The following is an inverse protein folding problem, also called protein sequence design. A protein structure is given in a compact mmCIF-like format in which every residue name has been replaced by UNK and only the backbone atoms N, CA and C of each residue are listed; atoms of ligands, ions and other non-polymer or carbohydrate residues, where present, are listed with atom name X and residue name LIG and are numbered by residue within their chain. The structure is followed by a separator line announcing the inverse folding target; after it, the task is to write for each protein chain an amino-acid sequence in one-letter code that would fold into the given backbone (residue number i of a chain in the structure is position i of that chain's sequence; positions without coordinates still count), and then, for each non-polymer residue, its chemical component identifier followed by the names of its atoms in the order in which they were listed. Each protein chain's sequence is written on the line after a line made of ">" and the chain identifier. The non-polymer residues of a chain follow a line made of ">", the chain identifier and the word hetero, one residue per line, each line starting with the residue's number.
data_IF_928439702697
#
_entry.id   IF_928439702697
#
_cell.length_a   1.000
_cell.length_b   1.000
_cell.length_c   1.000
_cell.angle_alpha   90.00
_cell.angle_beta   90.00
_cell.angle_gamma   90.00
#
_symmetry.space_group_name_H-M   'P 1'
#
loop_
_entity.id
_entity.type
_entity.pdbx_description
1 polymer ?
#
# COMPACT_ATOMS: atom_id res chain seq x y z
N UNK A 1 4.89 -9.85 -5.62
CA UNK A 1 3.85 -8.85 -5.51
C UNK A 1 3.89 -7.27 -6.68
N UNK A 2 3.32 -6.64 -6.66
CA UNK A 2 3.52 -5.25 -7.36
C UNK A 2 3.01 -4.21 -6.00
N UNK A 3 3.84 -3.34 -5.85
CA UNK A 3 3.84 -2.18 -5.51
C UNK A 3 3.62 -0.99 -6.06
N UNK A 4 2.43 -0.28 -6.15
CA UNK A 4 1.86 1.33 -6.45
C UNK A 4 2.15 2.26 -4.71
N UNK A 5 1.68 3.41 -5.42
CA UNK A 5 1.96 4.65 -5.06
C UNK A 5 0.34 5.28 -4.99
N UNK A 6 -0.06 6.01 -4.44
CA UNK A 6 -1.61 7.10 -4.71
C UNK A 6 -0.96 8.17 -3.83
N UNK A 7 -0.90 9.26 -4.23
CA UNK A 7 -1.50 10.61 -3.27
C UNK A 7 -2.53 11.68 -3.31
N UNK A 8 -3.43 11.60 -1.90
CA UNK A 8 -4.34 12.28 -2.16
C UNK A 8 -4.20 13.85 -2.86
N UNK A 9 -5.35 13.68 -3.93
CA UNK A 9 -5.28 15.26 -4.60
C UNK A 9 -6.68 16.29 -4.29
N UNK A 10 -6.42 17.18 -3.70
CA UNK A 10 -7.57 17.71 -3.34
C UNK A 10 -8.40 17.99 -4.32
N UNK A 11 -7.78 18.51 -5.66
CA UNK A 11 -8.80 18.54 -7.13
C UNK A 11 -9.78 17.85 -7.88
N UNK A 12 -9.52 16.37 -7.05
CA UNK A 12 -9.58 15.28 -8.34
C UNK A 12 -10.67 14.56 -6.32
N UNK A 13 -10.39 14.97 -5.23
CA UNK A 13 -11.12 14.48 -4.12
C UNK A 13 -10.73 13.16 -3.78
N UNK A 14 -9.78 12.54 -4.37
CA UNK A 14 -9.16 10.97 -4.40
C UNK A 14 -7.62 11.16 -4.76
N UNK A 15 -7.07 9.54 -4.05
CA UNK A 15 -6.01 9.23 -4.30
C UNK A 15 -5.82 8.92 -5.90
N UNK A 16 -4.32 9.84 -6.39
CA UNK A 16 -4.33 9.22 -7.88
C UNK A 16 -2.65 9.03 -7.99
N UNK A 17 -2.71 8.00 -8.69
CA UNK A 17 -1.51 7.20 -9.01
C UNK A 17 -0.36 8.14 -9.44
N UNK A 18 0.69 8.12 -8.38
CA UNK A 18 1.87 8.57 -8.54
C UNK A 18 3.30 7.93 -9.85
N UNK A 19 3.02 9.36 -10.77
CA UNK A 19 4.08 8.06 -12.00
C UNK A 19 5.76 8.14 -11.41
N UNK A 20 6.02 6.85 -12.43
CA UNK A 20 7.67 6.41 -12.16
C UNK A 20 8.55 8.05 -12.27
N UNK A 21 8.10 9.17 -12.99
CA UNK A 21 9.12 9.93 -12.95
C UNK A 21 9.37 11.29 -12.24
N UNK A 22 7.75 10.64 -10.96
CA UNK A 22 7.56 11.84 -10.20
C UNK A 22 8.18 10.72 -8.86
N UNK A 23 8.80 9.52 -8.46
CA UNK A 23 9.21 8.60 -7.81
C UNK A 23 8.19 7.40 -7.01
N UNK A 24 7.02 7.35 -7.93
CA UNK A 24 5.54 5.94 -7.90
C UNK A 24 6.59 4.99 -9.32
N UNK A 25 5.47 4.81 -9.62
CA UNK A 25 5.51 3.59 -10.69
C UNK A 25 5.22 2.51 -9.89
N UNK A 26 4.92 1.60 -10.87
CA UNK A 26 4.99 -0.29 -10.19
C UNK A 26 6.39 -1.17 -10.11
N UNK A 27 5.89 -1.74 -9.17
CA UNK A 27 7.34 -1.65 -8.48
C UNK A 27 7.33 -3.37 -8.25
N UNK A 28 7.90 -4.44 -8.73
CA UNK A 28 7.98 -6.18 -8.31
C UNK A 28 8.75 -5.92 -6.81
N UNK A 29 8.13 -6.57 -5.99
CA UNK A 29 8.69 -7.01 -4.54
C UNK A 29 8.64 -8.53 -4.08
N UNK A 30 9.49 -9.15 -3.44
CA UNK A 30 9.65 -9.77 -3.15
C UNK A 30 9.71 -9.82 -2.06
N UNK A 31 8.29 -10.78 -1.00
CA UNK A 31 8.18 -10.31 0.41
C UNK A 31 7.61 -11.69 0.82
N UNK A 32 8.55 -12.45 2.43
CA UNK A 32 7.73 -13.68 2.20
C UNK A 32 5.89 -13.22 2.65
N UNK A 33 5.34 -15.10 2.29
CA UNK A 33 4.22 -14.76 2.41
C UNK A 33 3.60 -14.12 3.48
N UNK A 34 4.53 -14.28 4.99
CA UNK A 34 3.87 -14.63 6.21
C UNK A 34 4.64 -12.79 6.79
N UNK A 35 4.48 -12.13 5.46
CA UNK A 35 4.22 -10.56 6.02
C UNK A 35 3.50 -10.39 6.38
N UNK A 36 3.33 -9.55 7.28
CA UNK A 36 2.50 -8.81 8.24
C UNK A 36 1.94 -7.61 7.52
N UNK A 37 0.84 -6.64 8.60
CA UNK A 37 0.54 -5.46 7.44
C UNK A 37 1.73 -4.15 7.96
N UNK A 38 1.84 -4.38 9.16
CA UNK A 38 2.70 -3.48 9.64
C UNK A 38 4.45 -3.73 9.17
N UNK A 39 4.83 -4.97 8.68
CA UNK A 39 6.25 -4.84 8.25
C UNK A 39 6.30 -5.09 6.66
N UNK A 40 4.71 -4.65 5.59
CA UNK A 40 4.26 -4.35 4.63
C UNK A 40 4.53 -3.08 3.95
N UNK A 41 4.04 -2.40 5.23
CA UNK A 41 3.63 -0.46 5.51
C UNK A 41 5.54 -0.20 5.56
N UNK A 42 6.17 -0.64 6.35
CA UNK A 42 7.62 -0.15 6.81
C UNK A 42 8.01 -0.66 5.08
N UNK A 43 8.32 -1.53 4.86
CA UNK A 43 8.43 -2.03 3.25
C UNK A 43 8.19 -0.70 2.34
N UNK A 44 7.09 -0.47 1.96
CA UNK A 44 6.19 0.03 1.57
C UNK A 44 6.83 1.86 1.54
N UNK A 45 6.91 2.03 3.01
CA UNK A 45 7.38 3.59 2.83
C UNK A 45 8.92 3.74 2.92
N UNK A 46 9.77 2.96 2.99
CA UNK A 46 11.52 2.79 2.35
C UNK A 46 11.70 2.40 1.14
N UNK A 47 10.64 1.94 0.43
CA UNK A 47 11.01 2.09 -0.99
C UNK A 47 10.71 3.42 -1.71
N UNK A 48 8.90 4.14 -1.28
CA UNK A 48 8.74 5.01 -1.85
C UNK A 48 9.33 6.70 -0.81
N UNK A 49 9.77 6.49 -0.10
CA UNK A 49 10.09 7.37 0.70
C UNK A 49 11.59 7.37 1.09
N UNK A 50 12.67 7.01 0.00
CA UNK A 50 14.02 7.03 0.57
C UNK A 50 14.08 8.17 1.41
N UNK A 51 15.18 7.86 2.93
CA UNK A 51 15.46 8.52 3.65
C UNK A 51 14.44 9.58 4.34
N UNK A 52 13.59 9.10 4.42
CA UNK A 52 12.40 9.35 4.68
C UNK A 52 11.33 10.65 4.17
N UNK A 53 11.64 11.29 2.96
CA UNK A 53 11.30 12.20 1.76
C UNK A 53 10.56 11.75 0.43
N UNK A 54 10.19 12.72 0.09
CA UNK A 54 9.15 12.26 -1.30
C UNK A 54 9.55 14.04 -2.15
N UNK A 55 8.99 13.80 -3.33
CA UNK A 55 8.64 15.43 -3.69
C UNK A 55 7.43 16.19 -3.20
N UNK A 56 6.73 15.31 -2.47
CA UNK A 56 5.26 15.38 -1.79
C UNK A 56 5.47 16.25 -0.63
N UNK A 57 6.52 16.24 -0.25
CA UNK A 57 7.67 16.06 1.53
C UNK A 57 7.82 15.25 2.18
N UNK A 58 7.54 15.02 3.52
CA UNK A 58 8.56 14.36 4.44
C UNK A 58 7.38 13.31 4.80
N UNK A 59 7.78 12.27 4.94
CA UNK A 59 7.06 10.84 5.39
C UNK A 59 6.26 11.10 6.97
N UNK A 60 6.67 11.77 8.05
CA UNK A 60 6.15 12.32 9.03
C UNK A 60 5.50 13.23 9.18
N UNK A 61 5.15 13.87 8.14
CA UNK A 61 4.59 15.05 7.59
C UNK A 61 3.13 14.23 7.18
N UNK A 62 2.66 12.75 6.92
CA UNK A 62 2.02 12.59 6.54
C UNK A 62 1.44 11.05 7.19
N UNK A 63 -0.05 11.04 6.48
CA UNK A 63 -0.66 10.01 7.07
C UNK A 63 -1.05 8.91 5.70
N UNK A 64 -0.73 7.22 6.50
CA UNK A 64 -0.78 6.56 5.01
C UNK A 64 -1.61 5.39 5.48
N UNK A 65 -2.00 4.84 4.45
CA UNK A 65 -2.85 3.73 4.17
C UNK A 65 -2.33 2.22 3.31
N UNK A 66 -2.42 0.93 3.35
CA UNK A 66 -2.43 0.56 2.22
C UNK A 66 -4.10 -0.01 1.94
N UNK A 67 -4.21 -0.15 0.08
CA UNK A 67 -5.31 -0.11 -0.28
C UNK A 67 -5.25 -1.19 -1.71
N UNK A 68 -6.16 -1.91 -1.62
CA UNK A 68 -6.10 -2.68 -3.57
C UNK A 68 -6.47 -1.48 -4.27
N UNK A 69 -6.39 -1.91 -5.72
CA UNK A 69 -6.35 -0.91 -6.64
C UNK A 69 -7.51 -0.07 -6.83
N UNK A 70 -8.35 -0.21 -6.15
CA UNK A 70 -9.99 0.21 -5.85
C UNK A 70 -9.83 1.69 -4.68
N UNK A 71 -8.90 1.55 -4.31
CA UNK A 71 -8.44 2.59 -2.75
C UNK A 71 -9.10 1.83 -1.85
N UNK A 72 -9.68 0.53 -1.83
CA UNK A 72 -10.05 0.20 -0.31
C UNK A 72 -9.10 -0.18 0.18
N UNK A 73 -9.19 0.11 1.26
CA UNK A 73 -8.22 -0.19 2.62
C UNK A 73 -8.01 -1.48 3.15
N UNK A 74 -7.25 -1.95 3.31
CA UNK A 74 -6.51 -3.32 3.89
C UNK A 74 -6.90 -3.13 5.30
N UNK A 75 -7.24 -4.09 5.76
CA UNK A 75 -7.95 -4.15 6.83
C UNK A 75 -6.84 -5.40 7.81
N UNK A 76 -6.58 -4.89 9.09
CA UNK A 76 -5.69 -5.54 9.83
C UNK A 76 -6.25 -7.47 10.01
N UNK A 77 -7.68 -7.25 9.58
CA UNK A 77 -8.02 -8.93 9.50
C UNK A 77 -8.41 -9.02 8.07
N UNK A 78 -8.46 -10.50 7.70
CA UNK A 78 -9.31 -11.02 6.35
C UNK A 78 -9.91 -12.14 6.88
N UNK A 79 -10.64 -12.54 5.76
CA UNK A 79 -12.07 -13.24 5.99
C UNK A 79 -11.41 -14.55 4.77
N UNK A 80 -11.20 -15.51 5.06
CA UNK A 80 -10.68 -17.29 4.43
C UNK A 80 -11.94 -18.04 4.92
N UNK A 81 -12.75 -18.32 4.02
CA UNK A 81 -13.49 -19.12 4.01
C UNK A 81 -14.48 -18.92 5.38
N UNK A 82 -15.13 -18.38 5.92
CA UNK A 82 -15.83 -17.47 7.02
C UNK A 82 -15.07 -17.32 8.39
N UNK A 83 -13.79 -17.38 8.34
CA UNK A 83 -12.99 -17.51 9.28
C UNK A 83 -11.90 -15.67 8.86
N UNK A 84 -12.21 -15.35 10.30
CA UNK A 84 -11.27 -14.24 10.16
C UNK A 84 -9.96 -14.65 10.86
N UNK A 85 -8.98 -13.98 9.94
CA UNK A 85 -7.51 -14.37 10.43
C UNK A 85 -6.82 -12.91 10.09
N UNK A 86 -5.89 -12.89 10.82
CA UNK A 86 -4.83 -11.84 10.78
C UNK A 86 -4.37 -11.68 9.09
N UNK A 87 -4.29 -10.33 8.88
CA UNK A 87 -3.27 -9.97 7.45
C UNK A 87 -2.16 -10.22 7.66
N UNK A 88 -2.18 -11.09 6.71
CA UNK A 88 -0.61 -11.89 6.17
C UNK A 88 -0.90 -11.79 4.56
N UNK A 89 0.27 -11.65 3.69
CA UNK A 89 -0.02 -12.00 2.50
C UNK A 89 -0.03 -13.15 2.26
N UNK A 90 -0.14 -14.04 2.26
CA UNK A 90 -0.71 -15.74 2.21
C UNK A 90 -1.99 -15.69 2.46
N UNK A 91 -2.93 -14.84 3.77
CA UNK A 91 -3.98 -15.24 3.86
C UNK A 91 -4.96 -14.25 2.83
N UNK A 92 -4.15 -12.91 2.78
CA UNK A 92 -4.88 -12.31 2.03
C UNK A 92 -5.20 -12.84 -0.10
N UNK A 93 -4.02 -13.48 -0.02
CA UNK A 93 -4.52 -14.46 -1.29
C UNK A 93 -5.13 -15.60 -1.10
N UNK A 94 -5.24 -16.19 -0.01
CA UNK A 94 -6.52 -16.92 -0.09
C UNK A 94 -7.99 -16.09 0.56
N UNK A 95 -7.81 -15.46 0.99
CA UNK A 95 -9.08 -14.79 1.17
C UNK A 95 -9.55 -13.82 -0.07
N UNK A 96 -9.22 -13.45 -1.62
CA UNK A 96 -9.32 -12.90 -2.69
C UNK A 96 -9.00 -13.75 -3.22
N UNK A 97 -8.35 -14.82 -3.58
CA UNK A 97 -8.40 -15.47 -4.44
C UNK A 97 -7.57 -14.87 -5.89
N UNK A 98 -6.55 -14.48 -5.72
CA UNK A 98 -5.67 -13.88 -6.23
C UNK A 98 -4.48 -14.57 -6.81
N UNK A 99 -4.17 -14.29 -8.25
CA UNK A 99 -2.54 -14.73 -8.56
C UNK A 99 -1.67 -13.76 -8.41
N UNK A 100 -1.80 -12.53 -8.57
CA UNK A 100 -1.20 -11.56 -8.60
C UNK A 100 -1.12 -10.60 -7.37
N UNK A 101 -0.77 -10.15 -6.62
CA UNK A 101 -1.13 -9.37 -5.60
C UNK A 101 -0.46 -7.89 -5.46
N UNK A 102 -1.44 -6.99 -6.11
CA UNK A 102 -1.23 -5.47 -6.10
C UNK A 102 -1.61 -4.80 -4.85
N UNK A 103 -0.99 -4.16 -4.07
CA UNK A 103 -1.31 -3.12 -3.16
C UNK A 103 -0.36 -2.26 -3.38
N UNK A 104 -1.26 -0.68 -2.92
CA UNK A 104 -0.84 0.69 -2.91
C UNK A 104 -0.86 0.93 -1.94
N UNK A 105 0.16 1.94 -1.87
CA UNK A 105 0.40 2.94 -0.77
C UNK A 105 -0.29 4.40 -0.97
N UNK A 106 -1.49 4.65 -0.32
CA UNK A 106 -2.14 5.68 0.37
C UNK A 106 -1.55 6.63 0.76
N UNK A 107 -1.15 7.84 0.42
CA UNK A 107 -0.56 8.87 1.05
C UNK A 107 -1.27 10.31 0.94
N UNK A 108 -1.39 10.99 2.04
CA UNK A 108 -2.02 12.45 2.08
C UNK A 108 -1.83 13.20 2.93
N UNK A 109 -1.20 14.57 3.04
CA UNK A 109 -0.69 15.45 3.90
C UNK A 109 -2.20 15.88 4.64
N UNK A 110 -2.00 16.11 5.75
CA UNK A 110 -2.90 16.55 7.01
C UNK A 110 -3.30 17.94 6.92
N UNK A 111 -4.44 18.58 6.99
CA UNK A 111 -4.52 19.79 6.73
C UNK A 111 -4.22 20.86 7.67
#
# INVERSE_FOLDING_TARGET
>A
MQLGWKHFKEEEEDHVLVPLSRGGGSRPVKLPLSTNKDELMKTCKGLLFPDGKSIFGKEEEMTFHLANFKNEKIEVTVNVDGNELPFNINNYIDAHKVKNVRIYLLSQKPF
#
